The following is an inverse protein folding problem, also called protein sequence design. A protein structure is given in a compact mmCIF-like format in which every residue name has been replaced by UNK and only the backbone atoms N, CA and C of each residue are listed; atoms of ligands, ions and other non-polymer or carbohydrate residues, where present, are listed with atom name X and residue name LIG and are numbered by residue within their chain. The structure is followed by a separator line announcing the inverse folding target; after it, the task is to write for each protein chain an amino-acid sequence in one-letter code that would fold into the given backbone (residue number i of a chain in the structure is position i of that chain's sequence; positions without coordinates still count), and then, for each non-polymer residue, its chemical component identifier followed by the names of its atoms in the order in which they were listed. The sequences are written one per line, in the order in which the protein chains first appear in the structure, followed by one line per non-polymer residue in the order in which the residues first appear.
data_IF_994770476623
#
_entry.id   IF_994770476623
#
_cell.length_a   1.000
_cell.length_b   1.000
_cell.length_c   1.000
_cell.angle_alpha   90.00
_cell.angle_beta   90.00
_cell.angle_gamma   90.00
#
_symmetry.space_group_name_H-M   'P 1'
#
loop_
_entity.id
_entity.type
_entity.pdbx_description
1 polymer ?
#
# COMPACT_ATOMS: atom_id res chain seq x y z
N UNK A 1 -18.75 -5.46 16.10
CA UNK A 1 -18.92 -6.07 14.72
C UNK A 1 -17.40 -6.66 14.08
N UNK A 2 -16.73 -7.62 13.75
CA UNK A 2 -15.82 -7.50 12.73
C UNK A 2 -16.11 -6.93 11.37
N UNK A 3 -15.19 -5.77 11.30
CA UNK A 3 -14.66 -5.64 9.55
C UNK A 3 -13.34 -5.97 9.63
N UNK A 4 -13.56 -6.59 8.10
CA UNK A 4 -11.88 -7.08 7.78
C UNK A 4 -11.70 -5.76 6.34
N UNK A 5 -10.40 -5.72 6.57
CA UNK A 5 -9.67 -4.49 5.55
C UNK A 5 -8.58 -5.74 5.08
N UNK A 6 -8.61 -5.46 3.53
CA UNK A 6 -7.66 -6.18 2.82
C UNK A 6 -6.58 -4.84 2.19
N UNK A 7 -5.54 -5.22 2.63
CA UNK A 7 -4.26 -4.42 2.07
C UNK A 7 -3.61 -5.59 1.22
N UNK A 8 -3.37 -4.46 -0.31
CA UNK A 8 -2.77 -5.31 -1.56
C UNK A 8 -1.41 -4.53 -1.68
N UNK A 9 -0.36 -5.47 -2.03
CA UNK A 9 0.68 -5.12 -2.62
C UNK A 9 1.27 -3.98 -3.24
N UNK A 10 2.10 -3.71 -3.57
CA UNK A 10 2.26 -2.31 -4.71
C UNK A 10 2.37 -3.40 -5.97
N UNK A 11 1.16 -2.17 -7.18
CA UNK A 11 0.41 -2.95 -8.56
C UNK A 11 2.06 -2.49 -8.93
N UNK A 12 2.29 -3.47 -9.88
CA UNK A 12 3.65 -3.41 -10.65
C UNK A 12 3.10 -3.33 -12.48
N UNK A 13 3.25 -2.66 -12.90
CA UNK A 13 3.03 -2.57 -14.32
C UNK A 13 1.88 -2.96 -14.89
N UNK A 14 1.98 -3.15 -16.32
CA UNK A 14 0.68 -3.86 -16.91
C UNK A 14 0.14 -5.44 -16.40
N UNK A 15 0.60 -5.79 -15.96
CA UNK A 15 0.98 -7.44 -15.85
C UNK A 15 -0.35 -7.39 -14.09
N UNK A 16 0.49 -6.39 -13.55
CA UNK A 16 -0.50 -6.28 -11.78
C UNK A 16 -1.35 -5.49 -12.18
N UNK A 17 -1.96 -4.63 -12.94
CA UNK A 17 -2.51 -3.71 -13.40
C UNK A 17 -3.90 -4.97 -14.03
N UNK A 18 -3.47 -5.63 -15.12
CA UNK A 18 -4.55 -6.52 -14.91
C UNK A 18 -4.88 -7.72 -14.37
N UNK A 19 -3.76 -8.38 -13.39
CA UNK A 19 -4.12 -9.12 -12.02
C UNK A 19 -4.81 -8.58 -11.14
N UNK A 20 -5.08 -7.27 -10.93
CA UNK A 20 -6.42 -6.39 -9.86
C UNK A 20 -7.68 -6.83 -10.77
N UNK A 21 -7.61 -5.76 -12.05
CA UNK A 21 -9.11 -5.82 -12.59
C UNK A 21 -9.46 -7.44 -12.82
N UNK A 22 -9.06 -8.31 -13.11
CA UNK A 22 -9.75 -9.84 -12.86
C UNK A 22 -9.82 -10.51 -11.66
N UNK A 23 -9.01 -9.97 -10.99
CA UNK A 23 -8.83 -10.61 -9.65
C UNK A 23 -9.43 -10.09 -8.30
N UNK A 24 -8.73 -8.63 -8.02
CA UNK A 24 -9.64 -7.86 -6.70
C UNK A 24 -10.88 -8.53 -5.86
N UNK A 25 -11.70 -8.44 -7.06
CA UNK A 25 -13.11 -8.35 -6.90
C UNK A 25 -13.82 -9.95 -6.47
N UNK A 26 -12.83 -11.00 -7.09
CA UNK A 26 -13.17 -12.33 -6.39
C UNK A 26 -12.11 -12.63 -5.28
N UNK A 27 -10.93 -11.98 -5.43
CA UNK A 27 -10.61 -11.95 -3.49
C UNK A 27 -11.19 -11.16 -2.11
N UNK A 28 -11.54 -9.91 -2.66
CA UNK A 28 -12.88 -9.60 -2.15
C UNK A 28 -13.92 -10.05 -1.28
N UNK A 29 -14.19 -10.58 -2.24
CA UNK A 29 -15.47 -11.37 -2.10
C UNK A 29 -14.87 -13.05 -1.03
N UNK A 30 -13.83 -13.05 -1.40
CA UNK A 30 -13.60 -14.42 -1.20
C UNK A 30 -13.60 -14.69 0.30
N UNK A 31 -12.46 -13.54 0.53
CA UNK A 31 -12.31 -12.90 2.05
C UNK A 31 -13.00 -12.58 2.94
N UNK A 32 -14.15 -12.16 2.54
CA UNK A 32 -15.44 -11.28 3.04
C UNK A 32 -14.77 -9.85 3.32
N UNK A 33 -14.27 -9.10 2.60
CA UNK A 33 -13.30 -7.71 2.85
C UNK A 33 -14.58 -6.72 3.04
N UNK A 34 -14.56 -5.90 3.79
CA UNK A 34 -15.74 -4.59 3.67
C UNK A 34 -15.26 -3.73 3.51
N UNK A 35 -13.31 -3.26 3.30
CA UNK A 35 -12.60 -2.23 2.94
C UNK A 35 -11.07 -2.96 2.06
N UNK A 36 -10.76 -2.05 1.31
CA UNK A 36 -9.55 -2.36 0.22
C UNK A 36 -8.70 -1.74 -0.12
N UNK A 37 -7.54 -1.75 0.61
CA UNK A 37 -6.81 -0.88 0.12
C UNK A 37 -5.87 -1.08 -1.20
N UNK A 38 -5.28 -1.06 -1.75
CA UNK A 38 -4.19 -1.04 -3.09
C UNK A 38 -2.91 0.23 -3.14
N UNK A 39 -1.94 -0.75 -3.14
CA UNK A 39 -0.92 0.80 -3.41
C UNK A 39 -0.95 0.42 -4.99
N UNK A 40 -1.21 1.79 -5.61
CA UNK A 40 -0.87 1.53 -6.96
C UNK A 40 0.06 2.49 -7.55
N UNK A 41 1.25 2.87 -6.73
CA UNK A 41 2.58 3.74 -7.10
C UNK A 41 3.24 3.13 -8.36
N UNK A 42 3.32 1.82 -8.83
CA UNK A 42 4.09 1.13 -9.90
C UNK A 42 3.05 0.99 -10.64
N UNK A 43 2.19 1.05 -10.91
CA UNK A 43 1.22 0.35 -11.63
C UNK A 43 1.29 1.26 -13.37
N UNK A 44 2.22 2.35 -13.64
CA UNK A 44 2.79 2.22 -15.20
C UNK A 44 4.20 2.51 -14.41
N UNK A 45 4.87 1.23 -14.00
CA UNK A 45 5.89 0.96 -13.38
C UNK A 45 6.51 2.26 -12.51
N UNK A 46 6.81 3.26 -12.91
CA UNK A 46 6.64 4.81 -11.83
C UNK A 46 5.71 5.79 -12.05
N UNK A 47 4.88 5.67 -11.08
CA UNK A 47 3.70 6.43 -10.93
C UNK A 47 2.60 5.66 -11.56
N UNK A 48 1.18 6.15 -11.98
CA UNK A 48 0.00 6.28 -11.72
C UNK A 48 -0.68 6.74 -12.40
N UNK A 49 -1.17 6.61 -13.85
CA UNK A 49 -2.05 7.33 -14.62
C UNK A 49 -3.34 7.39 -13.83
N UNK A 50 -4.17 8.08 -14.56
CA UNK A 50 -5.83 7.98 -13.85
C UNK A 50 -6.38 7.80 -14.61
N UNK A 51 -6.51 6.74 -15.56
CA UNK A 51 -7.06 5.59 -16.24
C UNK A 51 -6.58 4.10 -15.48
N UNK A 52 -5.56 4.30 -14.80
CA UNK A 52 -5.07 3.13 -14.22
C UNK A 52 -5.27 2.90 -12.55
N UNK A 53 -5.61 4.04 -12.47
CA UNK A 53 -6.25 4.57 -10.84
C UNK A 53 -7.53 4.09 -11.30
N UNK A 54 -8.39 4.43 -12.00
CA UNK A 54 -10.09 4.43 -12.13
C UNK A 54 -10.46 2.60 -12.37
N UNK A 55 -9.00 1.89 -13.01
CA UNK A 55 -9.04 0.55 -13.48
C UNK A 55 -9.12 0.19 -11.84
N UNK A 56 -8.48 0.44 -11.31
CA UNK A 56 -7.99 -0.14 -9.72
C UNK A 56 -9.29 0.17 -8.88
N UNK A 57 -9.62 1.00 -9.00
CA UNK A 57 -10.97 1.51 -8.23
C UNK A 57 -12.11 0.63 -8.53
N UNK A 58 -12.31 0.68 -9.74
CA UNK A 58 -13.47 0.07 -10.42
C UNK A 58 -13.31 -1.78 -10.16
N UNK A 59 -11.81 -1.95 -10.28
CA UNK A 59 -11.62 -3.39 -9.95
C UNK A 59 -12.44 -3.74 -8.48
N UNK A 60 -12.32 -2.60 -7.37
CA UNK A 60 -13.16 -2.70 -6.18
C UNK A 60 -12.09 -2.35 -5.01
N UNK A 61 -11.20 -1.58 -5.38
CA UNK A 61 -10.69 -0.97 -3.84
C UNK A 61 -11.19 0.29 -3.40
N UNK A 62 -11.25 0.65 -2.14
CA UNK A 62 -11.50 1.87 -2.03
C UNK A 62 -11.05 2.61 -1.66
N UNK A 63 -9.61 2.55 -1.72
CA UNK A 63 -8.65 3.52 -1.40
C UNK A 63 -7.34 3.16 -2.17
N UNK A 64 -6.67 4.06 -2.87
CA UNK A 64 -5.67 3.35 -3.68
C UNK A 64 -4.07 4.28 -2.55
N UNK A 65 -2.74 3.79 -2.07
CA UNK A 65 -2.13 4.73 -1.92
C UNK A 65 -1.08 4.48 -2.87
N UNK A 66 -0.09 5.46 -2.31
CA UNK A 66 1.06 6.02 -2.93
C UNK A 66 2.50 5.94 -2.13
N UNK A 67 3.73 6.17 -2.74
CA UNK A 67 4.87 5.74 -2.18
C UNK A 67 5.99 7.22 -3.00
N UNK A 68 7.28 6.65 -3.39
CA UNK A 68 8.07 7.08 -3.80
C UNK A 68 7.91 7.77 -5.16
N UNK A 69 7.44 6.98 -5.92
CA UNK A 69 6.78 7.39 -7.47
C UNK A 69 5.78 8.12 -7.49
N UNK A 70 4.65 8.54 -6.24
CA UNK A 70 3.90 9.55 -7.01
C UNK A 70 3.73 10.89 -8.08
N UNK A 71 4.90 11.35 -8.00
CA UNK A 71 5.29 12.21 -9.03
C UNK A 71 5.78 11.68 -10.16
N UNK A 72 5.77 10.66 -10.58
CA UNK A 72 6.39 9.79 -11.66
C UNK A 72 5.53 10.12 -12.96
N UNK A 73 4.04 10.40 -12.94
CA UNK A 73 3.28 10.52 -14.10
C UNK A 73 2.53 11.54 -14.11
N UNK A 74 2.62 13.01 -14.67
CA UNK A 74 2.09 14.72 -14.50
C UNK A 74 0.56 14.09 -14.42
N UNK A 75 0.49 13.55 -15.19
CA UNK A 75 -1.13 13.32 -15.34
C UNK A 75 -2.35 13.21 -13.83
N UNK A 76 -1.50 12.04 -13.11
CA UNK A 76 -1.92 11.91 -11.51
C UNK A 76 -1.87 13.48 -11.25
N UNK A 77 -1.44 14.44 -11.10
CA UNK A 77 -1.37 15.34 -10.11
C UNK A 77 -2.83 16.15 -10.04
N UNK A 78 -3.14 16.95 -10.93
CA UNK A 78 -4.53 17.40 -11.20
C UNK A 78 -5.44 16.27 -11.15
N UNK A 79 -5.14 15.19 -11.19
CA UNK A 79 -6.05 13.49 -10.96
C UNK A 79 -6.80 13.81 -9.20
N UNK A 80 -5.51 13.69 -8.65
CA UNK A 80 -5.67 13.29 -7.07
C UNK A 80 -6.13 14.31 -5.94
N UNK A 81 -6.34 15.97 -6.97
CA UNK A 81 -7.27 17.17 -6.14
C UNK A 81 -8.55 16.76 -6.08
N UNK A 82 -9.27 15.78 -7.47
CA UNK A 82 -10.53 16.00 -7.21
C UNK A 82 -11.23 13.96 -6.97
N UNK A 83 -9.80 13.01 -6.88
CA UNK A 83 -10.01 12.08 -6.42
C UNK A 83 -9.53 11.96 -4.55
N UNK A 84 -10.44 11.66 -3.97
CA UNK A 84 -10.15 11.40 -2.45
C UNK A 84 -9.49 10.33 -2.42
N UNK A 85 -10.12 9.56 -3.15
CA UNK A 85 -9.26 7.87 -2.90
C UNK A 85 -8.11 7.65 -3.16
N UNK A 86 -7.48 8.44 -3.75
CA UNK A 86 -6.27 8.71 -4.45
C UNK A 86 -5.19 9.14 -2.91
N UNK A 87 -5.05 8.85 -1.68
CA UNK A 87 -3.62 9.55 -0.92
C UNK A 87 -2.29 8.94 -1.13
N UNK A 88 -1.38 10.21 -0.94
CA UNK A 88 0.08 10.11 -1.52
C UNK A 88 0.69 10.15 0.24
N UNK A 89 1.83 10.03 0.01
CA UNK A 89 2.55 9.98 1.45
C UNK A 89 2.69 11.51 2.16
N UNK A 90 1.78 11.09 3.84
CA UNK A 90 1.64 13.16 4.50
C UNK A 90 2.91 13.86 4.29
N UNK A 91 3.97 13.00 4.87
CA UNK A 91 4.57 13.55 4.83
C UNK A 91 6.14 13.87 3.88
N UNK A 92 5.26 14.62 3.06
CA UNK A 92 5.74 14.76 1.72
C UNK A 92 5.47 16.42 1.78
N UNK A 93 5.94 17.59 1.18
CA UNK A 93 5.90 19.08 1.55
C UNK A 93 4.55 19.33 1.79
N UNK A 94 4.27 20.02 2.90
CA UNK A 94 2.67 20.81 2.59
C UNK A 94 1.63 20.68 1.34
N UNK A 95 2.66 21.44 0.63
CA UNK A 95 2.25 22.59 -0.78
C UNK A 95 2.05 21.81 -1.86
N UNK A 96 2.70 20.73 -1.80
CA UNK A 96 2.37 19.47 -2.86
C UNK A 96 0.60 18.89 -3.12
N UNK A 97 0.39 18.94 -3.97
CA UNK A 97 -1.01 18.28 -4.71
C UNK A 97 -1.30 16.88 -3.83
N UNK A 98 -2.61 16.63 -3.43
CA UNK A 98 -2.93 15.82 -3.22
C UNK A 98 -3.40 15.96 -1.32
N UNK A 99 -3.59 14.67 -1.16
CA UNK A 99 -4.23 14.67 0.43
C UNK A 99 -3.05 12.94 1.09
N UNK A 100 -2.49 13.57 2.32
CA UNK A 100 -1.74 12.22 2.75
C UNK A 100 -2.33 11.59 3.80
N UNK A 101 -3.65 12.02 3.83
CA UNK A 101 -4.63 11.20 5.02
C UNK A 101 -5.78 11.15 4.42
N UNK A 102 -6.88 10.35 4.52
CA UNK A 102 -8.42 10.77 4.11
C UNK A 102 -9.19 9.50 5.15
N UNK A 103 -10.52 10.39 5.58
CA UNK A 103 -11.75 9.62 6.01
C UNK A 103 -12.13 9.06 5.15
N UNK A 104 -12.98 8.28 5.51
CA UNK A 104 -14.01 7.44 4.47
C UNK A 104 -15.07 6.75 5.45
N UNK A 105 -16.56 7.36 5.34
CA UNK A 105 -17.50 6.97 5.84
C UNK A 105 -18.13 5.46 5.50
N UNK A 106 -18.19 4.48 6.53
CA UNK A 106 -18.20 2.83 6.12
C UNK A 106 -19.72 2.57 6.65
N UNK A 107 -20.12 1.00 6.41
CA UNK A 107 -21.15 0.64 7.25
C UNK A 107 -20.92 0.36 8.74
N UNK A 108 -19.94 0.47 9.24
CA UNK A 108 -18.69 0.19 10.39
C UNK A 108 -18.29 1.58 11.09
N UNK A 109 -18.70 2.52 10.41
CA UNK A 109 -18.23 3.81 10.81
C UNK A 109 -17.38 4.29 10.16
N UNK A 110 -16.64 4.91 10.39
CA UNK A 110 -15.44 5.98 9.77
C UNK A 110 -14.13 5.65 9.81
N UNK A 111 -13.38 5.07 8.88
CA UNK A 111 -12.50 4.46 8.70
C UNK A 111 -11.39 6.01 8.21
N UNK A 112 -10.24 5.83 8.90
CA UNK A 112 -9.05 6.28 8.68
C UNK A 112 -8.17 5.62 7.84
N UNK A 113 -7.34 6.40 6.41
CA UNK A 113 -6.27 6.04 5.80
C UNK A 113 -5.39 7.24 5.75
N UNK A 114 -4.24 6.65 6.08
CA UNK A 114 -2.54 7.66 6.24
C UNK A 114 -1.95 6.68 5.51
N UNK A 115 -1.37 7.14 4.87
CA UNK A 115 0.16 7.01 3.63
C UNK A 115 1.65 7.91 4.75
N UNK A 116 2.12 6.97 4.42
CA UNK A 116 3.68 7.94 4.88
C UNK A 116 4.81 7.23 4.02
N UNK A 117 5.79 7.98 4.16
CA UNK A 117 7.32 7.23 3.41
C UNK A 117 8.32 7.39 4.39
N UNK A 118 9.57 6.53 4.36
CA UNK A 118 10.39 6.24 5.35
C UNK A 118 11.04 7.30 4.88
N UNK A 119 12.46 7.60 5.41
CA UNK A 119 13.95 7.96 5.36
C UNK A 119 14.87 7.82 5.01
N UNK A 120 14.88 6.33 5.36
CA UNK A 120 16.29 5.43 5.31
C UNK A 120 16.58 5.13 3.71
N UNK A 121 17.83 5.27 3.03
CA UNK A 121 17.06 4.68 1.58
C UNK A 121 16.08 5.51 0.83
N UNK A 122 15.74 6.74 1.03
CA UNK A 122 14.32 6.66 0.28
C UNK A 122 14.46 8.39 -0.05
N UNK A 123 14.33 8.66 -1.39
CA UNK A 123 14.79 9.81 -2.12
C UNK A 123 13.90 10.74 -1.63
N UNK A 124 13.76 11.59 -2.47
CA UNK A 124 13.48 13.05 -1.87
C UNK A 124 13.15 14.57 -0.53
N UNK A 125 14.06 13.61 0.50
CA UNK A 125 14.05 14.06 2.00
C UNK A 125 12.74 13.97 2.55
N UNK A 126 11.94 13.64 2.59
CA UNK A 126 10.74 13.45 3.02
C UNK A 126 10.44 14.14 4.65
N UNK A 127 9.94 14.97 5.32
CA UNK A 127 9.86 15.11 7.01
C UNK A 127 9.41 13.97 7.50
N UNK A 128 9.91 14.02 8.68
CA UNK A 128 9.72 13.16 9.96
C UNK A 128 9.06 12.60 9.98
N UNK A 129 8.15 10.83 9.67
CA UNK A 129 6.51 10.57 9.78
C UNK A 129 6.25 10.11 10.84
N UNK A 130 7.69 9.91 11.87
CA UNK A 130 7.37 9.74 13.34
C UNK A 130 6.92 10.87 14.17
N UNK A 131 7.36 11.97 13.42
CA UNK A 131 7.06 13.46 14.23
C UNK A 131 5.52 13.84 13.50
N UNK A 132 5.32 13.54 12.40
CA UNK A 132 4.12 13.98 11.61
C UNK A 132 2.63 13.15 12.03
N UNK A 133 3.14 11.88 12.23
CA UNK A 133 1.70 11.15 12.75
C UNK A 133 1.42 11.12 13.89
N UNK A 134 2.24 11.72 15.06
CA UNK A 134 1.48 12.36 16.08
C UNK A 134 0.77 13.57 15.70
N UNK A 135 0.72 14.10 14.89
CA UNK A 135 -0.10 15.46 14.44
C UNK A 135 -1.73 15.27 13.78
N UNK A 136 -1.38 13.79 13.15
CA UNK A 136 -2.13 13.79 12.30
C UNK A 136 -3.45 12.77 12.80
N UNK A 137 -2.72 11.51 13.76
CA UNK A 137 -4.06 11.00 14.77
C UNK A 137 -4.45 12.45 15.97
N UNK A 138 -3.67 13.07 16.43
CA UNK A 138 -5.03 14.47 16.82
C UNK A 138 -6.06 14.76 16.29
N UNK A 139 -5.65 14.88 14.80
CA UNK A 139 -7.16 15.34 13.76
C UNK A 139 -8.18 14.09 13.53
N UNK A 140 -8.01 13.30 13.82
CA UNK A 140 -8.62 11.84 13.32
C UNK A 140 -9.43 11.57 15.08
N UNK A 141 -10.89 11.35 14.67
CA UNK A 141 -11.96 10.78 15.19
C UNK A 141 -12.49 9.62 14.94
N UNK A 142 -11.88 8.57 13.86
CA UNK A 142 -12.03 7.47 13.39
C UNK A 142 -11.61 6.54 14.67
N UNK A 143 -12.42 5.10 14.98
CA UNK A 143 -11.91 4.65 15.55
C UNK A 143 -10.92 3.29 15.05
N UNK A 144 -10.98 3.13 13.55
CA UNK A 144 -10.85 2.16 12.93
C UNK A 144 -9.35 3.13 12.01
N UNK A 145 -8.36 3.24 12.34
CA UNK A 145 -7.10 3.82 11.91
C UNK A 145 -6.49 2.59 11.02
N UNK A 146 -5.79 3.21 9.92
CA UNK A 146 -4.88 2.21 8.37
C UNK A 146 -4.15 3.16 8.17
N UNK A 147 -2.79 2.96 8.60
CA UNK A 147 -1.49 3.44 8.27
C UNK A 147 -0.48 2.48 7.52
N UNK A 148 -0.18 3.04 6.12
CA UNK A 148 0.75 2.41 5.35
C UNK A 148 1.84 3.21 5.50
N UNK A 149 3.13 2.24 5.88
CA UNK A 149 4.24 2.84 5.83
C UNK A 149 5.27 2.46 4.43
N UNK A 150 5.21 3.61 3.35
CA UNK A 150 6.45 3.08 2.14
C UNK A 150 7.57 3.18 2.62
N UNK A 151 8.82 1.84 2.55
CA UNK A 151 9.83 2.08 3.37
C UNK A 151 11.06 1.14 2.44
N UNK A 152 12.20 1.35 2.20
CA UNK A 152 13.14 0.14 2.30
C UNK A 152 13.72 -0.06 3.30
N UNK A 153 13.42 0.40 4.50
CA UNK A 153 13.82 0.19 5.83
C UNK A 153 13.13 -0.75 6.81
N UNK A 154 13.37 -1.68 6.45
CA UNK A 154 12.60 -2.83 7.68
C UNK A 154 12.73 -2.47 9.41
N UNK A 155 13.49 -1.82 9.40
CA UNK A 155 13.65 -1.70 11.11
C UNK A 155 12.88 -0.22 10.96
N UNK A 156 12.76 0.76 10.00
CA UNK A 156 11.76 1.85 10.24
C UNK A 156 10.19 1.60 10.18
N UNK A 157 10.04 0.65 9.59
CA UNK A 157 8.46 -0.29 9.31
C UNK A 157 8.24 -0.92 10.40
N UNK A 158 9.17 -1.66 11.45
CA UNK A 158 8.85 -1.92 12.98
C UNK A 158 8.70 -0.94 13.67
N UNK A 159 9.77 -0.01 13.98
CA UNK A 159 9.81 1.19 14.82
C UNK A 159 8.30 1.87 14.55
N UNK A 160 7.79 1.93 13.32
CA UNK A 160 6.51 2.52 13.22
C UNK A 160 5.57 1.88 13.92
N UNK A 161 5.74 0.51 13.75
CA UNK A 161 4.46 -0.48 14.23
C UNK A 161 4.22 -0.43 15.38
N UNK A 162 6.02 -0.80 16.16
CA UNK A 162 5.71 -0.54 17.76
C UNK A 162 5.37 1.07 18.55
N UNK A 163 5.51 1.81 17.90
CA UNK A 163 5.17 3.39 18.27
C UNK A 163 3.51 3.53 18.17
N UNK A 164 3.08 3.14 17.03
CA UNK A 164 1.75 2.77 16.33
C UNK A 164 0.58 1.66 17.51
N UNK A 165 1.63 0.97 18.20
CA UNK A 165 0.72 -0.27 18.77
C UNK A 165 -0.08 0.56 19.57
N UNK A 166 -1.38 -0.37 19.56
CA UNK A 166 -3.00 -0.04 20.52
C UNK A 166 -3.48 1.74 19.86
N UNK A 167 -3.16 2.16 19.26
CA UNK A 167 -2.92 3.80 19.20
C UNK A 167 -3.97 2.94 17.44
N UNK A 168 -4.17 2.98 16.79
CA UNK A 168 -4.37 2.42 14.86
C UNK A 168 -4.95 0.91 14.88
N UNK A 169 -5.50 0.66 14.20
CA UNK A 169 -6.11 -0.60 14.01
C UNK A 169 -5.15 -1.90 13.55
N UNK A 170 -4.55 -1.34 12.12
CA UNK A 170 -3.61 -1.83 11.75
C UNK A 170 -2.07 -0.81 11.02
N UNK A 171 -0.75 -1.22 10.61
CA UNK A 171 -0.13 -1.30 9.84
C UNK A 171 0.63 -1.88 9.12
N UNK A 172 0.87 -1.73 8.01
CA UNK A 172 1.34 -2.41 7.15
C UNK A 172 2.67 -1.33 6.30
N UNK A 173 3.82 -2.40 5.69
CA UNK A 173 4.65 -2.04 5.16
C UNK A 173 4.79 -2.27 3.29
N UNK A 174 4.83 -1.08 2.63
CA UNK A 174 5.29 -1.55 0.98
C UNK A 174 6.91 -0.98 0.62
N UNK A 175 6.96 -1.40 -0.53
CA UNK A 175 7.93 -0.69 -1.27
C UNK A 175 8.98 -1.68 -1.63
N UNK A 176 9.57 -2.95 -0.88
CA UNK A 176 10.23 -3.81 -1.28
C UNK A 176 9.96 -4.68 -2.06
N UNK A 177 8.19 -4.52 -2.54
CA UNK A 177 7.90 -5.75 -3.21
C UNK A 177 8.18 -7.24 -2.74
N UNK A 178 8.48 -7.65 -1.97
CA UNK A 178 8.63 -8.83 -1.26
C UNK A 178 8.26 -8.94 0.20
N UNK A 179 6.94 -10.18 0.21
CA UNK A 179 6.25 -10.30 1.48
C UNK A 179 7.04 -10.96 2.80
N UNK A 180 7.26 -10.87 3.66
CA UNK A 180 7.61 -11.02 4.87
C UNK A 180 6.62 -11.67 5.49
N UNK A 181 7.00 -12.73 6.08
CA UNK A 181 6.79 -13.75 6.92
C UNK A 181 5.95 -13.15 8.25
N UNK A 182 5.72 -12.00 8.95
CA UNK A 182 5.97 -11.35 10.16
C UNK A 182 4.37 -11.05 10.26
N UNK A 183 3.73 -11.25 9.51
CA UNK A 183 2.00 -10.83 10.06
C UNK A 183 1.21 -11.20 10.87
N UNK A 184 0.98 -10.09 11.83
CA UNK A 184 0.84 -10.33 13.43
C UNK A 184 0.11 -9.46 13.89
N UNK A 185 -0.78 -9.95 15.02
CA UNK A 185 -1.50 -8.56 16.17
C UNK A 185 0.13 -7.90 16.98
N UNK A 186 0.63 -6.80 17.05
CA UNK A 186 1.24 -6.38 18.21
C UNK A 186 0.72 -6.30 19.55
N UNK A 187 1.28 -6.18 20.61
CA UNK A 187 1.42 -6.64 22.13
C UNK A 187 -0.30 -6.02 22.69
N UNK A 188 -0.61 -4.64 21.80
CA UNK A 188 -1.31 -3.67 22.15
C UNK A 188 -2.58 -3.66 21.51
N UNK A 189 -2.84 -4.65 20.44
CA UNK A 189 -3.49 -5.20 19.42
C UNK A 189 -3.68 -4.27 17.91
N UNK A 190 -2.52 -4.19 17.87
CA UNK A 190 -2.58 -3.26 16.45
C UNK A 190 -2.20 -4.23 15.65
N UNK A 191 -3.20 -4.69 13.96
CA UNK A 191 -2.60 -5.62 13.05
C UNK A 191 -1.21 -5.10 12.84
N UNK A 192 -0.21 -6.03 11.75
CA UNK A 192 1.17 -5.20 11.55
C UNK A 192 1.30 -6.60 10.56
N UNK A 193 2.41 -5.57 9.40
CA UNK A 193 3.20 -6.35 8.30
C UNK A 193 4.05 -5.87 8.17
N UNK A 194 5.32 -6.30 8.31
CA UNK A 194 6.59 -5.10 7.10
C UNK A 194 6.34 -5.23 6.22
N UNK A 195 6.34 -6.40 5.17
CA UNK A 195 5.53 -5.68 3.93
C UNK A 195 4.82 -6.44 3.05
N UNK A 196 4.15 -5.90 2.43
CA UNK A 196 3.06 -6.83 1.79
C UNK A 196 3.53 -8.07 0.63
N UNK A 197 4.54 -6.79 -0.08
CA UNK A 197 4.93 -7.52 -1.23
C UNK A 197 4.19 -7.37 -2.36
N UNK A 198 3.70 -7.56 -3.76
CA UNK A 198 3.64 -6.63 -5.02
C UNK A 198 2.60 -7.67 -5.56
N UNK A 199 1.93 -7.00 -6.55
CA UNK A 199 0.81 -7.66 -7.03
C UNK A 199 1.39 -7.63 -8.71
N UNK A 200 1.66 -8.61 -9.01
CA UNK A 200 2.72 -8.47 -10.69
C UNK A 200 3.28 -9.57 -10.95
N UNK A 201 4.30 -9.82 -12.06
CA UNK A 201 4.50 -11.05 -12.74
C UNK A 201 5.46 -11.65 -11.70
N UNK A 202 4.66 -12.79 -11.08
CA UNK A 202 5.43 -14.16 -10.40
C UNK A 202 6.31 -14.27 -10.51
N UNK A 203 7.11 -14.91 -11.82
CA UNK A 203 8.85 -15.02 -12.31
C UNK A 203 9.33 -14.05 -12.34
N UNK A 204 10.00 -13.13 -11.60
CA UNK A 204 10.21 -11.97 -11.69
C UNK A 204 11.24 -11.46 -10.69
N UNK A 205 12.47 -10.05 -11.26
CA UNK A 205 12.97 -9.56 -10.12
C UNK A 205 12.27 -8.02 -9.84
N UNK A 206 11.34 -7.82 -9.01
CA UNK A 206 10.61 -6.95 -8.71
C UNK A 206 9.85 -6.61 -9.63
N UNK A 207 9.23 -7.66 -10.45
CA UNK A 207 8.61 -6.84 -11.16
C UNK A 207 8.89 -7.61 -12.91
N UNK A 208 10.22 -7.11 -13.08
CA UNK A 208 11.25 -7.16 -13.92
C UNK A 208 11.84 -8.85 -14.62
N UNK A 209 12.03 -8.18 -16.41
CA UNK A 209 12.82 -9.80 -16.21
C UNK A 209 13.91 -10.02 -15.84
N UNK A 210 14.08 -11.11 -15.08
CA UNK A 210 15.23 -11.89 -14.66
C UNK A 210 16.48 -11.23 -15.21
N UNK A 211 16.72 -11.20 -16.70
CA UNK A 211 17.99 -11.26 -17.40
C UNK A 211 18.50 -9.75 -17.52
N UNK A 212 17.42 -8.72 -17.50
CA UNK A 212 17.69 -7.72 -17.45
C UNK A 212 18.36 -6.94 -15.67
N UNK A 213 17.83 -7.33 -14.96
CA UNK A 213 18.29 -7.09 -13.58
C UNK A 213 19.35 -7.87 -13.10
N UNK A 214 19.61 -9.20 -13.75
CA UNK A 214 21.29 -9.53 -13.43
C UNK A 214 22.01 -8.91 -14.38
N UNK A 215 21.90 -8.74 -15.35
CA UNK A 215 22.93 -7.62 -15.77
C UNK A 215 23.09 -6.33 -15.62
N UNK A 216 22.51 -5.76 -14.89
CA UNK A 216 22.68 -4.68 -14.65
C UNK A 216 23.27 -4.73 -13.17
N UNK A 217 23.03 -6.13 -12.49
CA UNK A 217 24.16 -5.66 -10.90
C UNK A 217 25.69 -6.64 -11.79
N UNK A 218 25.33 -7.14 -12.77
CA UNK A 218 26.77 -7.36 -13.37
C UNK A 218 27.89 -6.38 -13.48
N UNK A 219 27.13 -5.37 -14.02
CA UNK A 219 27.69 -3.55 -14.99
C UNK A 219 27.65 -3.99 -15.82
N UNK A 220 26.53 -4.99 -16.81
CA UNK A 220 26.83 -4.53 -18.08
C UNK A 220 25.33 -3.63 -18.71
N UNK A 221 26.08 -3.09 -19.53
CA UNK A 221 24.92 -1.57 -20.38
C UNK A 221 23.84 -2.73 -20.93
N UNK A 222 22.83 -2.64 -19.99
CA UNK A 222 21.52 -3.00 -20.22
C UNK A 222 20.31 -2.31 -21.32
N UNK A 223 19.48 -2.97 -21.62
CA UNK A 223 18.36 -2.22 -22.30
C UNK A 223 17.63 -1.71 -20.88
N UNK A 224 16.27 -0.56 -21.48
CA UNK A 224 15.68 -0.17 -20.64
C UNK A 224 14.67 -1.63 -19.38
N UNK A 225 14.86 -1.53 -18.73
CA UNK A 225 13.44 -2.49 -18.03
C UNK A 225 12.58 -2.55 -18.74
N UNK A 226 12.01 -3.71 -18.27
CA UNK A 226 10.74 -4.48 -19.02
C UNK A 226 10.21 -5.07 -17.92
N UNK A 227 8.68 -5.17 -17.88
CA UNK A 227 8.13 -6.32 -17.00
C UNK A 227 8.56 -7.88 -17.04
N UNK A 228 8.46 -8.38 -16.19
CA UNK A 228 8.59 -9.73 -16.47
C UNK A 228 6.91 -10.45 -16.96
N UNK A 229 7.29 -11.41 -18.18
CA UNK A 229 5.69 -12.37 -18.81
C UNK A 229 5.87 -13.12 -18.20
N UNK A 230 4.27 -13.71 -18.08
CA UNK A 230 3.92 -14.64 -17.57
C UNK A 230 2.91 -14.95 -16.57
N UNK A 231 2.80 -15.95 -15.43
CA UNK A 231 1.83 -16.11 -14.37
C UNK A 231 2.14 -14.54 -13.57
N UNK A 232 0.48 -14.50 -13.23
CA UNK A 232 1.08 -13.01 -12.09
C UNK A 232 0.80 -13.68 -10.90
N UNK A 233 0.80 -12.69 -9.52
CA UNK A 233 0.62 -12.95 -8.14
C UNK A 233 -0.13 -11.84 -7.46
N UNK A 234 -1.12 -11.89 -7.03
CA UNK A 234 -1.36 -10.22 -6.23
C UNK A 234 -1.06 -11.49 -4.47
N UNK A 235 -0.07 -10.17 -3.99
CA UNK A 235 0.43 -10.87 -2.08
C UNK A 235 -0.50 -9.32 -1.53
N UNK A 236 -1.11 -10.14 -0.68
CA UNK A 236 -2.10 -9.22 0.51
C UNK A 236 -2.05 -9.55 1.60
N UNK A 237 -2.57 -8.84 2.86
CA UNK A 237 -3.36 -8.63 4.54
C UNK A 237 -4.41 -8.58 5.13
N UNK A 238 -5.38 -9.67 4.85
CA UNK A 238 -6.36 -9.49 5.64
C UNK A 238 -6.19 -9.36 7.01
N UNK A 239 -6.85 -8.08 7.69
CA UNK A 239 -7.05 -7.34 9.08
C UNK A 239 -8.34 -7.51 9.28
N UNK A 240 -8.44 -8.47 10.10
CA UNK A 240 -9.96 -8.42 10.65
C UNK A 240 -9.94 -7.57 11.86
N UNK A 241 -11.19 -6.67 11.92
CA UNK A 241 -10.78 -5.30 13.38
C UNK A 241 -11.86 -5.66 13.79
N UNK A 242 -12.19 -5.69 15.17
CA UNK A 242 -13.33 -5.36 15.59
C UNK A 242 -13.76 -3.49 15.90
N UNK A 243 -14.83 -3.50 15.48
CA UNK A 243 -15.07 -1.99 15.05
C UNK A 243 -15.65 -1.23 16.29
N UNK A 244 -15.84 -1.79 17.05
CA UNK A 244 -16.94 -1.28 18.52
C UNK A 244 -15.37 -0.42 19.14
N UNK A 245 -13.86 -1.53 18.82
CA UNK A 245 -12.96 -1.11 19.74
C UNK A 245 -12.06 -0.67 19.06
N UNK A 246 -11.96 -0.50 17.56
CA UNK A 246 -10.51 0.01 16.80
C UNK A 246 -9.33 -1.25 16.83
N UNK A 247 -9.49 -2.20 17.70
CA UNK A 247 -8.45 -3.24 17.46
C UNK A 247 -8.78 -4.43 16.66
N UNK A 248 -7.51 -4.77 16.06
CA UNK A 248 -7.37 -5.66 15.17
C UNK A 248 -7.56 -6.94 15.59
N UNK A 249 -7.88 -8.22 15.49
CA UNK A 249 -8.13 -9.22 16.21
C UNK A 249 -8.09 -10.79 15.84
N UNK A 250 -7.55 -10.22 14.44
CA UNK A 250 -6.86 -11.58 13.50
C UNK A 250 -5.80 -10.67 12.34
N UNK A 251 -4.89 -11.06 11.91
CA UNK A 251 -4.21 -10.65 10.70
C UNK A 251 -3.78 -11.90 10.09
N UNK A 252 -4.01 -12.22 8.70
CA UNK A 252 -3.53 -13.37 8.10
C UNK A 252 -3.10 -12.73 6.46
N UNK A 253 -2.31 -13.53 5.71
CA UNK A 253 -1.65 -12.84 4.67
C UNK A 253 -2.89 -14.07 3.38
N UNK A 254 -2.94 -13.66 2.37
CA UNK A 254 -4.55 -14.07 1.58
C UNK A 254 -3.67 -14.05 0.12
N UNK A 255 -2.65 -14.53 -0.12
CA UNK A 255 -1.98 -14.51 -1.28
C UNK A 255 -2.97 -15.26 -2.15
N UNK A 256 -2.95 -14.29 -3.80
CA UNK A 256 -3.04 -15.43 -4.56
C UNK A 256 -2.76 -15.63 -6.12
N UNK A 257 -2.10 -16.69 -6.04
CA UNK A 257 -1.29 -16.88 -7.77
C UNK A 257 -1.60 -17.76 -8.21
N UNK A 258 -1.46 -17.20 -9.55
CA UNK A 258 -2.07 -18.61 -11.13
C UNK A 258 -1.39 -19.64 -10.88
#
# INVERSE_FOLDING_TARGET
MEFKVLAVGDVVGNPGLERVRRHLRQLKRKTGADFVVVNGENAAVVGITPNQAEDILDAGADVITMGNHTWGKREIVDYMEDCPQIIRPANYAPQVPGRGWQVFETKAGDVAVIDLIGRCNMDYGPDNPFLLIEKILKQITAKIILVEIHAEATSEKLAMGYLLDGRVSAVWGTHTHVPTADARILPKGTGYVTDLGMTGPRDSILGIRPDLSIAKFRGDLTERYRWAEGPTKMEAVLFTIDSATGKCIKTERVDEWD
#
